data_IF_860663361796
#
_entry.id   IF_860663361796
#
_cell.length_a   1.000
_cell.length_b   1.000
_cell.length_c   1.000
_cell.angle_alpha   90.00
_cell.angle_beta   90.00
_cell.angle_gamma   90.00
#
_symmetry.space_group_name_H-M   'P 1'
#
loop_
_entity.id
_entity.type
_entity.pdbx_description
1 polymer ?
#
# COMPACT_ATOMS: atom_id res chain seq x y z
N UNK A 1 6.27 -10.04 -7.36
CA UNK A 1 6.35 -10.71 -6.35
C UNK A 1 6.57 -11.60 -6.14
N UNK A 2 8.28 -12.22 -5.63
CA UNK A 2 8.80 -13.71 -5.93
C UNK A 2 9.39 -14.11 -4.33
N UNK A 3 8.46 -14.95 -3.81
CA UNK A 3 9.05 -15.62 -2.42
C UNK A 3 10.52 -16.30 -3.11
N UNK A 4 11.54 -15.38 -1.95
CA UNK A 4 13.26 -16.20 -2.21
C UNK A 4 13.20 -17.65 -1.71
N UNK A 5 14.16 -18.36 -1.89
CA UNK A 5 14.40 -19.72 -1.50
C UNK A 5 15.14 -19.40 0.32
N UNK A 6 14.20 -20.38 0.96
CA UNK A 6 14.62 -20.57 2.10
C UNK A 6 14.04 -19.34 3.15
N UNK A 7 12.71 -19.10 2.99
CA UNK A 7 11.75 -17.76 3.24
C UNK A 7 10.55 -18.95 3.60
N UNK A 8 10.69 -19.09 5.16
CA UNK A 8 9.78 -20.36 5.57
C UNK A 8 8.38 -19.03 6.93
N UNK A 9 8.65 -17.72 6.90
CA UNK A 9 7.40 -17.11 6.85
C UNK A 9 6.28 -17.05 6.46
N UNK A 10 4.98 -16.21 7.39
CA UNK A 10 4.17 -16.45 6.75
C UNK A 10 3.88 -15.17 6.00
N UNK A 11 2.76 -14.88 4.86
CA UNK A 11 2.87 -13.79 3.76
C UNK A 11 1.50 -13.73 3.72
N UNK A 12 1.12 -12.52 2.65
CA UNK A 12 0.54 -11.87 2.86
C UNK A 12 0.69 -10.92 1.13
N UNK A 13 0.09 -10.88 -0.04
CA UNK A 13 0.51 -9.77 -0.49
C UNK A 13 -1.20 -9.71 -1.65
N UNK A 14 -1.11 -8.11 -1.75
CA UNK A 14 -2.56 -7.55 -1.89
C UNK A 14 -1.86 -6.71 -3.04
N UNK A 15 -3.48 -6.49 -3.89
CA UNK A 15 -3.17 -5.45 -4.86
C UNK A 15 -4.84 -4.43 -4.51
N UNK A 16 -4.65 -3.22 -4.72
CA UNK A 16 -5.89 -2.45 -4.03
C UNK A 16 -6.96 -2.57 -5.52
N UNK A 17 -7.78 -2.89 -5.72
CA UNK A 17 -9.14 -3.18 -6.70
C UNK A 17 -9.50 -0.94 -7.04
N UNK A 18 -8.61 -0.53 -7.66
CA UNK A 18 -8.59 0.68 -7.88
C UNK A 18 -7.73 1.29 -9.26
N UNK A 19 -8.81 2.35 -9.75
CA UNK A 19 -7.86 2.73 -10.72
C UNK A 19 -6.25 2.86 -10.25
N UNK A 20 -5.85 3.23 -9.33
CA UNK A 20 -4.63 3.85 -8.51
C UNK A 20 -4.05 2.14 -8.40
N UNK A 21 -2.80 2.23 -9.05
CA UNK A 21 -2.23 0.79 -8.66
C UNK A 21 -1.41 0.83 -7.44
N UNK A 22 -1.72 -0.10 -5.98
CA UNK A 22 -1.00 -0.09 -4.76
C UNK A 22 -1.21 -1.63 -4.93
N UNK A 23 0.03 -1.60 -4.06
CA UNK A 23 0.28 -2.90 -3.17
C UNK A 23 1.08 -2.64 -2.25
N UNK A 24 0.43 -4.20 -1.59
CA UNK A 24 0.57 -4.45 -0.10
C UNK A 24 1.21 -5.74 0.60
N UNK A 25 2.35 -5.48 0.90
CA UNK A 25 3.12 -6.89 1.16
C UNK A 25 3.09 -7.37 2.58
N UNK A 26 2.82 -8.42 2.98
CA UNK A 26 3.27 -8.95 4.76
C UNK A 26 3.86 -9.96 4.43
N UNK A 27 5.37 -9.81 4.91
CA UNK A 27 6.15 -10.84 5.57
C UNK A 27 6.38 -10.98 6.96
N UNK A 28 6.25 -12.37 7.68
CA UNK A 28 6.06 -11.90 9.28
C UNK A 28 5.70 -11.01 9.76
N UNK A 29 5.98 -10.44 10.53
CA UNK A 29 5.77 -9.30 11.17
C UNK A 29 6.03 -7.92 10.64
N UNK A 30 6.55 -7.71 9.14
CA UNK A 30 6.75 -6.49 8.91
C UNK A 30 6.29 -6.16 7.26
N UNK A 31 5.29 -4.74 6.92
CA UNK A 31 5.26 -4.59 5.89
C UNK A 31 5.51 -3.90 5.08
N UNK A 32 5.95 -3.62 3.44
CA UNK A 32 5.64 -3.04 2.61
C UNK A 32 4.28 -2.50 1.67
N UNK A 33 4.11 -1.16 1.78
CA UNK A 33 3.37 -0.68 1.09
C UNK A 33 4.00 0.23 -0.16
N UNK A 34 3.10 0.09 -1.49
CA UNK A 34 3.09 0.75 -2.66
C UNK A 34 2.43 1.87 -3.13
N UNK A 35 2.11 3.06 -3.69
CA UNK A 35 1.21 3.85 -4.23
C UNK A 35 1.95 4.18 -4.92
N UNK A 36 1.33 3.84 -6.67
CA UNK A 36 1.30 4.14 -8.11
C UNK A 36 0.77 5.89 -7.84
N UNK A 37 1.27 6.90 -8.96
CA UNK A 37 0.66 7.52 -9.44
C UNK A 37 -0.58 7.43 -9.80
N UNK A 38 -1.61 8.62 -9.17
CA UNK A 38 -2.98 8.51 -9.98
C UNK A 38 -3.24 8.47 -11.74
N UNK A 39 -3.79 7.98 -12.19
CA UNK A 39 -3.37 8.49 -13.56
C UNK A 39 -2.57 8.37 -14.54
N UNK A 40 -2.75 8.82 -15.94
CA UNK A 40 -1.63 8.62 -16.78
C UNK A 40 -0.74 9.78 -16.39
N UNK A 41 0.55 9.78 -16.98
CA UNK A 41 1.66 10.50 -16.90
C UNK A 41 1.00 11.46 -18.09
N UNK A 42 1.23 12.61 -17.58
CA UNK A 42 1.29 14.32 -18.66
C UNK A 42 2.03 13.76 -19.79
N UNK A 43 1.78 14.60 -20.93
CA UNK A 43 2.62 14.70 -22.27
C UNK A 43 3.12 16.14 -22.41
N UNK A 44 4.51 16.76 -22.16
CA UNK A 44 4.78 17.73 -22.33
C UNK A 44 5.87 17.83 -23.98
N UNK A 45 5.50 18.85 -24.77
CA UNK A 45 6.10 18.74 -25.75
C UNK A 45 7.70 19.12 -25.72
N UNK A 46 7.88 19.97 -24.81
CA UNK A 46 9.27 20.44 -24.35
C UNK A 46 10.19 19.14 -23.89
N UNK A 47 9.05 18.08 -23.33
CA UNK A 47 10.53 17.10 -22.98
C UNK A 47 11.07 16.72 -23.45
N UNK A 48 12.46 16.73 -23.39
CA UNK A 48 13.41 15.89 -25.09
C UNK A 48 13.94 15.00 -24.29
N UNK A 49 14.21 14.49 -23.27
CA UNK A 49 14.84 13.31 -22.70
C UNK A 49 13.93 12.49 -22.19
N UNK A 50 13.77 11.05 -22.16
CA UNK A 50 12.65 10.18 -21.63
C UNK A 50 12.65 9.83 -20.44
N UNK A 51 11.61 10.06 -19.24
CA UNK A 51 11.86 10.08 -17.48
C UNK A 51 11.38 11.27 -16.68
N UNK A 52 10.60 10.24 -15.77
CA UNK A 52 9.72 11.24 -14.86
C UNK A 52 10.17 12.77 -14.92
N UNK A 53 11.61 13.16 -14.64
CA UNK A 53 12.62 14.36 -14.39
C UNK A 53 12.28 15.27 -15.20
N UNK A 54 12.31 14.84 -16.69
CA UNK A 54 12.25 15.41 -17.79
C UNK A 54 10.83 16.28 -17.50
N UNK A 55 9.84 14.84 -17.44
CA UNK A 55 8.37 15.72 -17.28
C UNK A 55 7.99 16.41 -16.56
N UNK A 56 9.14 16.87 -14.93
CA UNK A 56 8.82 17.39 -14.23
C UNK A 56 9.38 18.84 -14.43
N UNK A 57 10.44 18.52 -14.88
CA UNK A 57 11.20 19.99 -15.38
C UNK A 57 10.28 20.93 -16.73
N UNK A 58 9.79 20.41 -17.55
CA UNK A 58 8.50 20.88 -18.28
C UNK A 58 7.46 21.18 -18.18
N UNK A 59 6.99 20.43 -16.70
CA UNK A 59 5.83 21.16 -16.40
C UNK A 59 5.96 22.50 -15.23
N UNK A 60 7.36 22.39 -14.56
CA UNK A 60 7.32 23.39 -14.27
C UNK A 60 7.40 24.95 -14.86
N UNK A 61 8.51 24.62 -16.06
CA UNK A 61 8.22 25.82 -16.87
C UNK A 61 7.21 25.81 -17.38
N UNK A 62 6.56 24.89 -17.72
CA UNK A 62 4.91 25.85 -18.20
C UNK A 62 3.78 26.26 -17.49
N UNK A 63 4.46 25.97 -15.66
CA UNK A 63 3.71 25.85 -14.88
C UNK A 63 2.31 25.48 -14.48
N UNK A 64 2.62 23.96 -14.58
CA UNK A 64 1.47 22.80 -14.64
C UNK A 64 1.56 22.61 -13.20
N UNK A 65 1.22 22.88 -11.87
CA UNK A 65 1.50 22.28 -11.01
C UNK A 65 0.99 21.19 -10.79
N UNK A 66 0.05 20.91 -11.07
CA UNK A 66 -1.16 19.58 -10.58
C UNK A 66 -0.43 18.61 -10.94
N UNK A 67 -0.08 18.70 -12.39
CA UNK A 67 0.95 17.77 -13.03
C UNK A 67 2.01 17.10 -12.46
N UNK A 68 3.08 18.61 -11.66
CA UNK A 68 4.10 18.07 -11.08
C UNK A 68 3.41 17.00 -9.61
N UNK A 69 2.82 17.63 -9.16
CA UNK A 69 2.19 16.72 -7.82
C UNK A 69 1.76 15.55 -8.35
N UNK A 70 1.12 15.36 -9.25
CA UNK A 70 0.63 14.07 -9.58
C UNK A 70 1.63 13.63 -10.48
N UNK A 71 3.00 13.69 -10.60
CA UNK A 71 3.97 12.88 -10.79
C UNK A 71 5.15 12.40 -10.04
N UNK A 72 4.89 13.27 -8.55
CA UNK A 72 5.81 12.89 -7.36
C UNK A 72 4.98 12.05 -6.57
N UNK A 73 3.86 12.00 -6.73
CA UNK A 73 2.48 11.58 -5.65
C UNK A 73 2.94 9.90 -5.83
N UNK A 74 3.60 9.35 -5.50
CA UNK A 74 4.34 8.45 -4.96
C UNK A 74 4.64 8.28 -3.61
N UNK A 75 3.95 6.87 -3.30
CA UNK A 75 4.31 6.52 -2.43
C UNK A 75 5.30 5.10 -2.33
N UNK A 76 6.30 5.26 -1.28
CA UNK A 76 6.43 3.65 -0.62
C UNK A 76 6.41 3.69 1.30
N UNK A 77 6.17 2.97 1.45
CA UNK A 77 5.73 3.04 3.13
C UNK A 77 6.34 1.12 3.54
N UNK A 78 6.64 1.30 4.77
CA UNK A 78 7.47 0.00 5.68
C UNK A 78 7.18 0.37 6.71
N UNK A 79 6.62 -0.93 7.24
CA UNK A 79 6.82 -0.79 8.84
C UNK A 79 6.24 -2.03 9.17
N UNK A 80 5.60 -2.69 10.46
CA UNK A 80 5.29 -3.40 11.46
C UNK A 80 3.88 -4.06 11.46
N UNK A 81 3.56 -4.80 11.50
CA UNK A 81 2.03 -6.20 11.64
C UNK A 81 1.60 -6.66 12.71
N UNK A 82 3.00 -6.10 13.77
CA UNK A 82 2.63 -7.03 15.36
C UNK A 82 2.91 -5.27 16.77
N UNK A 83 2.41 -6.01 17.76
CA UNK A 83 2.87 -5.13 19.05
C UNK A 83 1.61 -4.31 19.04
N UNK A 84 1.82 -3.12 20.28
CA UNK A 84 0.78 -2.03 20.24
C UNK A 84 0.88 -0.95 19.86
N UNK A 85 1.60 -0.95 18.40
CA UNK A 85 1.79 -0.70 17.49
C UNK A 85 1.34 -0.77 16.25
N UNK A 86 0.49 -1.51 15.96
CA UNK A 86 0.48 -2.33 14.68
C UNK A 86 0.42 -1.62 13.27
N UNK A 87 0.65 -1.84 12.54
CA UNK A 87 0.40 -1.14 11.12
C UNK A 87 0.77 0.23 11.10
N UNK A 88 1.76 0.67 11.84
CA UNK A 88 2.53 1.49 12.06
C UNK A 88 3.32 1.70 10.79
N UNK A 89 3.45 3.38 10.28
CA UNK A 89 4.91 2.93 9.19
C UNK A 89 5.46 3.69 10.06
N UNK A 90 7.36 3.32 9.67
CA UNK A 90 8.61 3.51 10.37
C UNK A 90 9.52 3.92 9.30
N UNK A 91 8.81 3.95 8.12
CA UNK A 91 9.90 4.46 7.11
C UNK A 91 8.99 4.92 6.05
N UNK A 92 8.90 6.31 5.24
CA UNK A 92 8.14 6.52 4.08
C UNK A 92 8.75 7.71 3.17
N UNK A 93 8.65 7.30 1.70
CA UNK A 93 9.27 8.12 0.87
C UNK A 93 8.32 10.16 1.13
N UNK A 94 7.38 9.56 1.79
CA UNK A 94 6.48 10.42 2.15
C UNK A 94 6.08 10.86 3.64
N UNK A 95 7.28 11.79 4.56
CA UNK A 95 7.98 11.93 5.75
C UNK A 95 6.98 12.00 6.67
N UNK A 96 5.45 12.80 6.34
CA UNK A 96 4.56 13.04 7.62
C UNK A 96 3.51 12.18 7.63
N UNK A 97 4.06 11.08 6.40
CA UNK A 97 3.46 9.48 7.34
C UNK A 97 3.66 8.78 8.37
N UNK A 98 5.14 9.08 8.44
CA UNK A 98 5.71 8.01 9.71
C UNK A 98 5.37 8.39 10.87
N UNK A 99 5.50 7.44 11.88
CA UNK A 99 4.41 7.29 12.71
C UNK A 99 3.13 6.98 13.04
N UNK A 100 2.62 7.54 11.74
CA UNK A 100 0.83 6.78 11.68
C UNK A 100 0.34 5.46 11.07
N UNK A 101 -1.00 5.03 11.60
CA UNK A 101 -1.20 3.75 11.00
C UNK A 101 -1.39 3.87 9.19
N UNK A 102 -1.12 2.42 8.45
CA UNK A 102 -1.46 2.60 7.38
C UNK A 102 -2.56 1.76 7.08
N UNK A 103 -2.91 1.34 8.58
CA UNK A 103 -4.90 0.65 8.19
C UNK A 103 -5.34 1.38 9.60
N UNK A 104 -6.01 1.86 10.02
CA UNK A 104 -7.18 2.49 10.98
C UNK A 104 -7.55 1.51 11.42
N UNK A 105 -8.44 1.24 12.95
CA UNK A 105 -9.07 0.27 13.60
C UNK A 105 -10.59 0.80 12.73
N UNK A 106 -11.01 -0.21 12.50
CA UNK A 106 -12.21 -0.66 11.87
C UNK A 106 -12.98 -1.87 11.65
N UNK A 107 -13.65 -2.00 11.00
CA UNK A 107 -14.72 -2.89 10.11
C UNK A 107 -13.86 -3.58 8.81
N UNK A 108 -12.64 -4.44 9.46
CA UNK A 108 -11.98 -5.12 7.93
C UNK A 108 -13.34 -6.25 8.07
N UNK A 109 -13.45 -6.19 6.63
CA UNK A 109 -14.31 -7.34 5.90
C UNK A 109 -13.43 -8.33 4.76
N UNK A 110 -13.96 -9.06 5.01
CA UNK A 110 -12.58 -10.43 4.31
C UNK A 110 -14.09 -10.92 3.27
N UNK A 111 -13.74 -11.74 1.97
CA UNK A 111 -14.38 -11.87 1.34
C UNK A 111 -13.69 -13.25 0.83
N UNK A 112 -14.69 -14.69 1.05
CA UNK A 112 -14.25 -15.88 0.68
C UNK A 112 -15.06 -16.48 -0.49
N UNK A 113 -13.87 -17.42 -1.20
CA UNK A 113 -14.95 -18.22 -1.75
C UNK A 113 -15.39 -19.08 -1.41
N UNK A 114 -16.23 -20.32 -2.54
CA UNK A 114 -16.55 -21.41 -1.96
C UNK A 114 -15.72 -22.26 -1.94
N UNK A 115 -14.33 -22.44 -1.70
CA UNK A 115 -13.56 -23.67 -0.73
C UNK A 115 -13.09 -22.64 0.26
N UNK A 116 -13.62 -21.61 0.87
CA UNK A 116 -13.42 -20.42 2.22
C UNK A 116 -11.76 -20.04 2.57
N UNK A 117 -11.22 -19.63 1.11
CA UNK A 117 -10.06 -19.39 0.73
C UNK A 117 -10.35 -17.59 0.43
N UNK A 118 -9.66 -16.88 1.15
CA UNK A 118 -9.59 -15.14 1.50
C UNK A 118 -9.34 -14.69 -0.32
N UNK A 119 -10.35 -14.83 -1.27
CA UNK A 119 -10.29 -13.63 -2.12
C UNK A 119 -10.15 -12.12 -2.25
N UNK A 120 -10.19 -11.59 -1.21
CA UNK A 120 -10.66 -9.97 -0.58
C UNK A 120 -10.53 -9.47 0.24
N UNK A 121 -10.44 -8.47 0.81
CA UNK A 121 -10.23 -7.69 2.17
C UNK A 121 -10.65 -6.04 2.04
N UNK A 122 -11.38 -5.96 2.59
CA UNK A 122 -11.96 -4.24 2.44
C UNK A 122 -11.53 -3.46 3.89
N UNK A 123 -11.10 -2.24 3.84
CA UNK A 123 -11.17 -1.99 4.80
C UNK A 123 -10.65 0.10 4.58
N UNK A 124 -11.45 0.36 5.14
CA UNK A 124 -11.79 2.15 5.16
C UNK A 124 -12.38 2.81 4.04
N UNK A 125 -13.30 1.55 3.20
CA UNK A 125 -13.70 1.85 1.74
C UNK A 125 -13.17 1.57 1.01
N UNK A 126 -12.05 0.94 1.08
CA UNK A 126 -11.12 0.16 -0.20
C UNK A 126 -11.22 -0.93 -0.05
N UNK A 127 -11.06 -1.86 -1.40
CA UNK A 127 -10.87 -2.92 -1.72
C UNK A 127 -9.89 -3.48 -2.20
N UNK A 128 -9.24 -4.72 -1.30
CA UNK A 128 -7.84 -5.39 -1.71
C UNK A 128 -7.76 -6.36 -1.96
N UNK A 129 -7.42 -7.09 -3.31
CA UNK A 129 -7.39 -8.52 -3.81
C UNK A 129 -6.50 -9.40 -3.38
N UNK A 130 -7.15 -10.04 -2.48
CA UNK A 130 -5.44 -11.31 -1.89
C UNK A 130 -5.00 -11.74 -3.64
N UNK A 131 -3.54 -11.57 -3.74
CA UNK A 131 -3.06 -12.10 -4.70
C UNK A 131 -2.54 -13.05 -4.30
N UNK A 132 -1.94 -13.64 -3.12
CA UNK A 132 -0.72 -14.46 -2.52
C UNK A 132 -1.52 -14.46 -1.26
N UNK A 133 -1.43 -15.55 0.01
CA UNK A 133 -1.73 -15.20 1.31
C UNK A 133 -1.69 -16.91 1.40
N UNK A 134 -0.96 -17.05 2.50
CA UNK A 134 -0.50 -18.05 3.35
C UNK A 134 -1.08 -18.16 4.26
N UNK A 135 -1.94 -17.30 4.95
CA UNK A 135 -2.51 -17.60 6.13
C UNK A 135 -3.56 -17.88 6.63
N UNK A 136 -4.09 -18.37 7.47
CA UNK A 136 -5.77 -19.05 7.49
C UNK A 136 -6.44 -17.82 7.85
N UNK A 137 -7.55 -17.90 7.47
CA UNK A 137 -8.58 -16.98 8.05
C UNK A 137 -8.49 -16.11 9.33
N UNK A 138 -8.58 -16.90 10.30
CA UNK A 138 -8.30 -16.91 11.95
C UNK A 138 -6.99 -16.05 12.18
N UNK A 139 -5.84 -16.37 11.59
CA UNK A 139 -4.30 -15.57 11.50
C UNK A 139 -5.12 -14.36 10.64
N UNK A 140 -5.42 -13.90 9.61
CA UNK A 140 -5.48 -12.78 9.02
C UNK A 140 -6.80 -11.89 10.03
N UNK A 141 -7.51 -12.27 10.57
CA UNK A 141 -8.32 -11.49 11.44
C UNK A 141 -7.30 -11.11 12.33
N UNK A 142 -6.56 -12.33 12.95
CA UNK A 142 -5.80 -11.46 13.91
C UNK A 142 -4.48 -10.55 13.61
N UNK A 143 -4.41 -11.08 12.51
CA UNK A 143 -3.25 -9.56 11.62
C UNK A 143 -4.33 -8.00 11.76
N UNK A 144 -5.48 -8.49 11.03
CA UNK A 144 -5.95 -6.77 10.49
C UNK A 144 -6.74 -6.73 12.19
N UNK A 145 -7.18 -7.54 13.40
CA UNK A 145 -7.59 -6.63 14.47
C UNK A 145 -6.50 -5.69 15.02
N UNK A 146 -7.40 -4.60 15.33
CA UNK A 146 -6.20 -3.50 16.00
C UNK A 146 -7.66 -3.26 17.04
N UNK A 147 -7.21 -3.38 18.66
CA UNK A 147 -7.76 -3.26 19.16
C UNK A 147 -7.91 -1.60 19.47
N UNK A 148 -9.31 -1.11 19.79
CA UNK A 148 -9.53 0.40 19.86
C UNK A 148 -8.67 1.02 21.19
N UNK A 149 -8.37 2.01 20.68
CA UNK A 149 -6.85 2.85 21.52
C UNK A 149 -7.53 3.04 23.01
N UNK A 150 -6.88 1.80 24.03
CA UNK A 150 -7.61 2.44 25.44
C UNK A 150 -7.22 4.01 26.04
N UNK A 151 -8.24 4.21 26.45
CA UNK A 151 -8.44 5.94 26.97
C UNK A 151 -7.73 5.83 27.90
N UNK A 152 -6.64 6.42 27.90
CA UNK A 152 -5.71 7.40 28.88
C UNK A 152 -6.29 7.82 29.50
#
# INVERSE_FOLDING_TARGET
WQRLPGSDGPFLALFKKSNTKSILCVAGEHFGYALDREGELPSFPSAKSGGCASLVDSAWKEGERDSIIKMISIEGSYGNTCGNNKWKIKRSTVPWREGKPLISPGDVKFEVDHSGKVTSISWNGETWEVFENSFSLSALKNLFFIPPASKL
#
